data_IF_134433808239
#
_entry.id   IF_134433808239
#
_cell.length_a   1.000
_cell.length_b   1.000
_cell.length_c   1.000
_cell.angle_alpha   90.00
_cell.angle_beta   90.00
_cell.angle_gamma   90.00
#
_symmetry.space_group_name_H-M   'P 1'
#
loop_
_entity.id
_entity.type
_entity.pdbx_description
1 polymer ?
#
# COMPACT_ATOMS: atom_id res chain seq x y z
N UNK A 1 11.77 -5.38 -10.56
CA UNK A 1 13.23 -4.20 -10.68
C UNK A 1 12.43 -3.18 -11.02
N UNK A 2 12.18 -3.15 -12.98
CA UNK A 2 11.68 -1.54 -13.14
C UNK A 2 10.17 -1.32 -13.30
N UNK A 3 9.63 -2.85 -12.85
CA UNK A 3 7.99 -2.84 -12.51
C UNK A 3 7.88 -2.35 -11.00
N UNK A 4 8.70 -2.82 -10.14
CA UNK A 4 8.30 -2.71 -8.87
C UNK A 4 9.05 -1.14 -8.55
N UNK A 5 9.84 -0.91 -9.07
CA UNK A 5 10.10 0.40 -9.13
C UNK A 5 8.96 1.71 -9.41
N UNK A 6 8.60 1.46 -10.55
CA UNK A 6 7.24 1.87 -11.25
C UNK A 6 5.87 1.80 -10.19
N UNK A 7 5.83 0.58 -10.05
CA UNK A 7 4.67 0.73 -9.01
C UNK A 7 4.61 0.91 -7.66
N UNK A 8 5.88 1.90 -6.78
CA UNK A 8 5.92 2.14 -5.73
C UNK A 8 5.84 3.77 -6.18
N UNK A 9 6.51 4.06 -6.83
CA UNK A 9 6.32 5.46 -7.50
C UNK A 9 5.09 6.20 -7.65
N UNK A 10 4.17 5.51 -8.87
CA UNK A 10 2.64 5.53 -8.65
C UNK A 10 1.86 5.15 -7.32
N UNK A 11 2.14 4.24 -6.68
CA UNK A 11 1.85 4.24 -5.17
C UNK A 11 1.89 5.55 -4.33
N UNK A 12 3.10 5.93 -4.36
CA UNK A 12 3.66 7.28 -3.70
C UNK A 12 2.88 8.43 -4.30
N UNK A 13 2.60 8.73 -5.60
CA UNK A 13 2.22 9.56 -6.11
C UNK A 13 0.10 9.41 -5.96
N UNK A 14 0.06 8.72 -5.91
CA UNK A 14 -1.62 8.29 -5.00
C UNK A 14 -2.11 9.05 -3.84
N UNK A 15 -0.80 7.99 -3.04
CA UNK A 15 -0.41 8.80 -1.54
C UNK A 15 -0.63 9.83 -1.18
N UNK A 16 0.22 10.90 -1.99
CA UNK A 16 0.58 12.01 -1.87
C UNK A 16 -0.57 12.80 -2.36
N UNK A 17 -1.07 12.37 -3.51
CA UNK A 17 -2.28 13.03 -3.46
C UNK A 17 -3.53 12.62 -2.86
N UNK A 18 -3.95 11.76 -2.25
CA UNK A 18 -4.80 11.47 -0.89
C UNK A 18 -4.11 12.30 0.24
N UNK A 19 -2.76 12.71 0.46
CA UNK A 19 -2.19 13.18 2.07
C UNK A 19 -2.70 15.26 1.50
N UNK A 20 -2.23 15.01 0.30
CA UNK A 20 -3.09 16.77 0.09
C UNK A 20 -4.68 17.11 0.31
N UNK A 21 -5.40 15.87 -0.33
CA UNK A 21 -7.00 15.64 0.08
C UNK A 21 -7.25 16.16 1.65
N UNK A 22 -6.17 15.22 2.36
CA UNK A 22 -6.26 15.29 3.75
C UNK A 22 -6.12 16.47 4.68
N UNK A 23 -5.02 16.91 4.15
CA UNK A 23 -4.14 18.80 4.39
C UNK A 23 -5.26 19.54 3.85
N UNK A 24 -6.28 19.56 2.84
CA UNK A 24 -7.21 20.31 2.53
C UNK A 24 -8.78 20.16 3.25
N UNK A 25 -8.87 18.68 4.03
CA UNK A 25 -10.08 18.84 4.41
C UNK A 25 -9.91 19.02 5.77
N UNK A 26 -8.50 19.22 6.31
CA UNK A 26 -8.06 19.37 7.68
C UNK A 26 -7.99 21.43 8.18
N UNK A 27 -7.76 21.86 6.52
CA UNK A 27 -7.85 23.49 6.41
C UNK A 27 -9.13 23.66 6.29
N UNK A 28 -10.05 23.13 6.29
CA UNK A 28 -11.55 23.20 6.06
C UNK A 28 -11.92 23.14 4.61
N UNK A 29 -11.92 22.62 3.90
CA UNK A 29 -12.09 22.67 2.50
C UNK A 29 -13.47 22.22 2.40
N UNK A 30 -14.36 22.64 1.29
CA UNK A 30 -15.78 21.73 1.58
C UNK A 30 -16.02 20.28 0.23
N UNK A 31 -15.03 19.54 0.56
CA UNK A 31 -14.85 18.53 -0.21
C UNK A 31 -14.64 17.38 0.79
N UNK A 32 -15.50 17.23 2.14
CA UNK A 32 -16.16 16.68 3.22
C UNK A 32 -16.64 15.39 2.62
N UNK A 33 -18.14 15.48 1.67
CA UNK A 33 -18.71 14.67 0.82
C UNK A 33 -18.27 13.68 0.30
N UNK A 34 -16.88 13.61 -0.10
CA UNK A 34 -15.95 12.56 -0.70
C UNK A 34 -15.30 12.11 0.23
N UNK A 35 -15.47 12.10 1.45
CA UNK A 35 -14.56 11.35 2.57
C UNK A 35 -15.57 11.07 4.09
N UNK A 36 -15.16 10.07 4.59
CA UNK A 36 -15.81 9.72 6.47
C UNK A 36 -16.97 9.46 5.82
N UNK A 37 -17.46 9.00 4.57
CA UNK A 37 -18.85 8.20 4.45
C UNK A 37 -20.25 9.61 4.08
N UNK A 38 -19.22 10.82 3.37
CA UNK A 38 -20.01 12.25 2.84
C UNK A 38 -21.06 12.74 3.78
N UNK A 39 -21.05 12.68 5.09
CA UNK A 39 -22.08 12.84 6.08
C UNK A 39 -22.27 14.94 5.66
N UNK A 40 -20.54 15.45 5.81
CA UNK A 40 -20.37 16.37 6.56
C UNK A 40 -19.60 16.85 5.04
N UNK A 41 -20.07 18.14 4.47
CA UNK A 41 -19.47 19.06 3.48
C UNK A 41 -18.25 19.36 3.89
N UNK A 42 -18.12 19.98 5.23
CA UNK A 42 -16.77 20.78 5.74
C UNK A 42 -16.91 19.59 7.49
N UNK A 43 -15.48 19.40 7.44
CA UNK A 43 -15.17 17.96 8.34
C UNK A 43 -15.41 18.98 9.31
N UNK A 44 -15.61 17.87 10.71
CA UNK A 44 -15.55 18.70 11.84
C UNK A 44 -14.52 18.15 12.77
N UNK A 45 -14.30 18.69 14.05
CA UNK A 45 -12.85 18.46 14.38
C UNK A 45 -12.22 17.79 14.73
N UNK A 46 -13.42 16.60 15.19
CA UNK A 46 -12.88 15.02 14.95
C UNK A 46 -12.25 14.61 14.53
N UNK A 47 -13.48 15.00 13.26
CA UNK A 47 -13.07 13.98 11.67
C UNK A 47 -11.16 14.32 11.15
N UNK A 48 -11.12 15.79 11.26
CA UNK A 48 -9.84 16.42 11.15
C UNK A 48 -8.59 15.78 11.88
N UNK A 49 -8.66 15.16 13.39
CA UNK A 49 -7.53 14.48 13.84
C UNK A 49 -7.81 12.96 13.20
N UNK A 50 -8.96 12.86 12.84
CA UNK A 50 -8.65 11.39 11.70
C UNK A 50 -8.04 11.45 10.33
N UNK A 51 -8.26 12.67 9.56
CA UNK A 51 -7.43 13.11 8.78
C UNK A 51 -5.81 13.21 8.82
N UNK A 52 -5.35 14.23 10.03
CA UNK A 52 -4.27 14.00 10.24
C UNK A 52 -3.28 12.48 10.41
N UNK A 53 -4.23 11.83 11.41
CA UNK A 53 -3.48 9.63 11.42
C UNK A 53 -3.81 9.45 10.10
N UNK A 54 -4.40 9.66 9.46
CA UNK A 54 -4.58 9.23 7.90
C UNK A 54 -3.46 9.83 6.85
N UNK A 55 -2.75 11.18 6.92
CA UNK A 55 -1.93 11.58 6.65
C UNK A 55 -0.59 10.52 6.98
N UNK A 56 -0.34 10.47 8.45
CA UNK A 56 0.84 9.66 8.99
C UNK A 56 1.12 8.50 8.25
N UNK A 57 -0.15 7.79 8.02
CA UNK A 57 -0.70 6.11 8.12
C UNK A 57 -0.25 6.13 6.34
N UNK A 58 -0.33 7.27 5.38
CA UNK A 58 -0.27 7.08 3.96
C UNK A 58 1.42 7.24 3.80
N UNK A 59 2.12 8.46 4.63
CA UNK A 59 3.48 8.11 4.55
C UNK A 59 4.12 6.89 5.18
N UNK A 60 3.56 6.22 6.16
CA UNK A 60 4.04 4.57 6.44
C UNK A 60 4.16 3.75 5.32
N UNK A 61 2.66 3.59 4.66
CA UNK A 61 1.97 3.04 3.38
C UNK A 61 3.20 3.55 2.26
N UNK A 62 3.80 4.68 2.03
CA UNK A 62 4.23 4.74 0.79
C UNK A 62 5.90 4.36 1.25
N UNK A 63 6.25 4.66 2.53
CA UNK A 63 7.82 3.92 2.69
C UNK A 63 7.89 2.41 2.50
N UNK A 64 6.93 1.80 2.78
CA UNK A 64 6.85 0.54 2.45
C UNK A 64 6.71 -0.13 1.78
N UNK A 65 5.99 0.18 0.47
CA UNK A 65 6.10 0.46 -1.14
C UNK A 65 7.58 0.63 -1.22
N UNK A 66 8.29 2.21 -0.99
CA UNK A 66 9.89 2.64 -1.90
C UNK A 66 10.74 1.49 -1.16
N UNK A 67 10.39 1.31 -0.11
CA UNK A 67 11.10 -0.32 0.86
C UNK A 67 10.91 -1.64 -0.12
N UNK A 68 10.32 -1.61 -0.64
CA UNK A 68 9.91 -3.06 -1.37
C UNK A 68 10.66 -2.99 -2.31
N UNK A 69 10.74 -1.46 -3.36
CA UNK A 69 11.05 -1.48 -4.95
C UNK A 69 12.81 -1.23 -4.43
N UNK A 70 13.04 -1.26 -3.09
CA UNK A 70 14.76 -0.94 -2.84
C UNK A 70 15.01 0.74 -3.08
N UNK A 71 14.27 1.60 -3.21
CA UNK A 71 14.59 2.80 -2.80
C UNK A 71 14.81 3.63 -1.11
N UNK A 72 14.44 2.74 -0.18
CA UNK A 72 14.77 2.99 1.41
C UNK A 72 15.09 2.04 1.79
N UNK A 73 15.45 1.49 2.65
CA UNK A 73 16.22 0.89 4.03
C UNK A 73 14.60 0.27 4.01
N UNK A 74 14.98 -1.09 4.01
CA UNK A 74 14.01 -2.43 4.83
C UNK A 74 13.27 -1.94 5.70
N UNK A 75 11.92 -2.37 6.26
CA UNK A 75 11.95 -1.77 7.49
C UNK A 75 12.51 -2.52 8.93
N UNK A 76 12.46 -3.81 8.80
CA UNK A 76 13.09 -4.24 10.35
C UNK A 76 13.57 -5.64 9.73
N UNK A 77 13.27 -6.23 8.25
CA UNK A 77 13.61 -7.46 7.70
C UNK A 77 13.25 -7.20 6.34
N UNK A 78 13.65 -8.15 5.21
CA UNK A 78 13.12 -8.30 4.07
C UNK A 78 11.93 -9.33 4.15
N UNK A 79 11.45 -10.44 5.26
CA UNK A 79 10.36 -10.65 5.07
C UNK A 79 9.67 -9.91 5.68
N UNK A 80 9.79 -9.20 6.84
CA UNK A 80 8.94 -8.34 7.62
C UNK A 80 8.54 -7.31 6.61
N UNK A 81 8.86 -6.58 5.56
CA UNK A 81 8.65 -5.71 4.46
C UNK A 81 7.54 -6.33 3.95
N UNK A 82 8.45 -7.88 3.49
CA UNK A 82 7.02 -8.39 2.17
C UNK A 82 5.53 -8.59 2.61
N UNK A 83 5.79 -9.39 3.56
CA UNK A 83 4.38 -8.99 4.92
C UNK A 83 3.61 -8.06 5.60
N UNK A 84 4.19 -7.12 5.22
CA UNK A 84 3.92 -5.42 5.54
C UNK A 84 3.38 -5.48 4.48
N UNK A 85 3.62 -5.53 3.20
CA UNK A 85 2.85 -5.20 1.83
C UNK A 85 1.85 -6.14 1.56
N UNK A 86 1.98 -6.97 1.92
CA UNK A 86 0.70 -8.15 2.03
C UNK A 86 -0.50 -7.49 2.70
N UNK A 87 -0.21 -6.83 3.89
CA UNK A 87 -0.99 -6.96 4.92
C UNK A 87 -1.63 -5.43 4.12
N UNK A 88 -0.98 -4.61 3.89
CA UNK A 88 -1.52 -3.34 3.04
C UNK A 88 -2.01 -3.72 1.70
N UNK A 89 -1.93 -4.46 0.78
CA UNK A 89 -2.52 -5.52 -0.35
C UNK A 89 -4.12 -5.69 0.49
N UNK A 90 -3.89 -6.24 1.41
CA UNK A 90 -5.83 -6.41 2.04
C UNK A 90 -6.18 -5.38 2.50
N UNK A 91 -5.55 -4.72 3.06
CA UNK A 91 -6.08 -3.34 3.74
C UNK A 91 -6.98 -2.39 3.00
N UNK A 92 -6.17 -2.20 1.41
CA UNK A 92 -6.94 -2.30 0.59
C UNK A 92 -7.76 -2.77 -0.29
N UNK A 93 -7.85 -3.78 -0.69
CA UNK A 93 -9.19 -4.26 -1.16
C UNK A 93 -10.12 -4.31 0.03
N UNK A 94 -9.96 -4.64 1.36
CA UNK A 94 -11.05 -3.87 2.00
C UNK A 94 -11.79 -2.50 1.72
N UNK A 95 -10.25 -1.71 1.71
CA UNK A 95 -10.82 -0.43 1.56
C UNK A 95 -12.09 -0.15 -0.10
N UNK A 96 -11.62 -0.94 -0.85
CA UNK A 96 -13.05 -0.94 -1.99
C UNK A 96 -13.76 -1.50 -1.60
N UNK A 97 -14.28 -2.62 -1.13
CA UNK A 97 -15.53 -2.62 -0.08
C UNK A 97 -15.82 -2.06 0.61
N UNK A 98 -14.87 -1.16 1.41
CA UNK A 98 -16.02 -0.18 1.89
C UNK A 98 -16.63 1.61 1.05
N UNK A 99 -15.53 1.74 0.35
CA UNK A 99 -15.76 2.92 -0.35
C UNK A 99 -16.85 2.93 -1.66
N UNK A 100 -17.08 1.47 -2.19
CA UNK A 100 -17.97 0.63 -3.10
C UNK A 100 -19.54 1.00 -2.19
N UNK A 101 -19.47 0.58 -1.17
CA UNK A 101 -20.55 0.16 0.03
C UNK A 101 -21.05 1.75 0.77
N UNK A 102 -19.91 2.98 0.32
CA UNK A 102 -20.09 4.11 0.52
C UNK A 102 -21.62 4.88 -0.04
N UNK A 103 -22.31 5.48 1.05
CA UNK A 103 -23.53 6.28 0.43
C UNK A 103 -23.57 7.20 -0.19
N UNK A 104 -22.40 8.06 -0.19
CA UNK A 104 -21.62 9.05 -1.19
C UNK A 104 -21.38 8.39 -2.58
N UNK A 105 -22.43 9.30 -3.56
CA UNK A 105 -21.88 9.05 -4.64
C UNK A 105 -20.35 9.53 -5.08
N UNK A 106 -20.17 10.98 -5.25
CA UNK A 106 -18.61 11.23 -4.88
C UNK A 106 -17.45 10.62 -3.96
N UNK A 107 -17.66 9.97 -3.28
CA UNK A 107 -16.90 9.60 -2.61
C UNK A 107 -16.62 8.16 -2.94
N UNK A 108 -17.90 7.47 -3.41
CA UNK A 108 -17.41 6.40 -4.15
C UNK A 108 -16.65 6.24 -5.58
N UNK A 109 -16.86 7.17 -6.45
CA UNK A 109 -16.72 7.45 -7.56
C UNK A 109 -15.29 7.97 -7.50
N UNK A 110 -14.93 8.47 -6.79
CA UNK A 110 -13.33 9.01 -6.54
C UNK A 110 -12.79 7.93 -5.44
N UNK A 111 -12.88 7.45 -4.80
CA UNK A 111 -12.43 6.42 -3.49
C UNK A 111 -12.00 5.12 -3.99
N UNK A 112 -13.27 4.43 -4.13
CA UNK A 112 -13.03 3.11 -4.76
C UNK A 112 -11.95 3.30 -5.81
N UNK A 113 -11.99 3.56 -6.78
CA UNK A 113 -10.91 3.58 -8.02
C UNK A 113 -9.26 3.62 -7.72
N UNK A 114 -9.30 5.15 -7.26
CA UNK A 114 -8.45 5.39 -6.26
C UNK A 114 -7.70 3.98 -5.31
N UNK A 115 -8.80 3.38 -4.83
CA UNK A 115 -7.87 2.15 -3.33
C UNK A 115 -8.14 1.10 -4.16
N UNK A 116 -8.69 1.01 -5.44
CA UNK A 116 -8.50 -0.24 -6.22
C UNK A 116 -6.97 -0.23 -7.07
N UNK A 117 -6.66 1.00 -7.31
CA UNK A 117 -5.17 1.21 -8.09
C UNK A 117 -4.59 0.86 -6.87
N UNK A 118 -4.35 1.72 -5.74
CA UNK A 118 -3.71 1.08 -4.81
C UNK A 118 -3.34 -0.40 -4.51
N UNK A 119 -4.36 -1.29 -4.11
CA UNK A 119 -4.54 -2.63 -3.81
C UNK A 119 -4.03 -3.23 -5.17
N UNK A 120 -4.23 -3.16 -6.80
CA UNK A 120 -3.33 -3.49 -7.93
C UNK A 120 -1.94 -3.16 -7.25
N UNK A 121 -1.24 -2.37 -7.51
CA UNK A 121 -0.22 -1.41 -7.19
C UNK A 121 0.92 -2.45 -6.12
N UNK A 122 0.17 -2.69 -4.75
CA UNK A 122 0.58 -3.12 -3.37
C UNK A 122 0.86 -4.62 -3.91
N UNK A 123 -0.27 -5.31 -4.64
CA UNK A 123 -0.66 -6.89 -4.97
C UNK A 123 0.87 -6.96 -5.89
N UNK A 124 0.93 -6.32 -6.93
CA UNK A 124 2.09 -6.19 -7.79
C UNK A 124 3.75 -6.70 -6.89
N UNK A 125 3.59 -4.94 -6.08
CA UNK A 125 4.76 -5.23 -4.92
C UNK A 125 5.05 -6.67 -4.40
N UNK A 126 3.84 -6.90 -3.52
CA UNK A 126 4.16 -8.06 -3.18
C UNK A 126 4.19 -9.61 -4.07
N UNK A 127 3.92 -9.67 -4.77
CA UNK A 127 4.10 -11.08 -5.81
C UNK A 127 5.51 -11.04 -6.28
N UNK A 128 5.89 -9.56 -6.64
CA UNK A 128 7.42 -9.73 -6.31
C UNK A 128 8.13 -10.29 -5.99
N UNK A 129 9.00 -11.39 -5.84
CA UNK A 129 10.33 -12.10 -4.66
C UNK A 129 11.31 -11.34 -4.58
N UNK A 130 11.16 -10.75 -3.34
CA UNK A 130 12.60 -10.48 -2.77
C UNK A 130 13.67 -10.97 -3.15
N UNK A 131 14.65 -10.44 -3.70
CA UNK A 131 16.16 -10.53 -4.50
C UNK A 131 16.80 -11.60 -3.08
N UNK A 132 16.51 -11.80 -2.02
CA UNK A 132 16.67 -12.23 -0.87
C UNK A 132 16.96 -14.04 -1.01
N UNK A 133 14.73 -14.29 -1.43
CA UNK A 133 14.44 -15.47 -1.51
C UNK A 133 15.05 -16.22 -2.95
N UNK A 134 15.28 -15.51 -3.98
CA UNK A 134 15.95 -16.17 -5.03
C UNK A 134 17.53 -16.13 -5.14
N UNK A 135 17.87 -15.50 -4.70
CA UNK A 135 19.70 -15.62 -3.77
C UNK A 135 19.73 -16.63 -3.21
N UNK A 136 18.93 -16.84 -2.23
CA UNK A 136 19.05 -18.32 -1.43
C UNK A 136 18.62 -19.66 -1.94
N UNK A 137 17.81 -19.36 -2.76
CA UNK A 137 17.56 -20.58 -3.80
C UNK A 137 18.42 -21.26 -4.39
N UNK A 138 18.70 -19.89 -4.99
CA UNK A 138 20.07 -20.11 -6.10
C UNK A 138 20.92 -20.64 -5.29
N UNK A 139 21.56 -19.95 -4.50
CA UNK A 139 22.97 -20.44 -3.03
C UNK A 139 22.64 -21.77 -3.03
N UNK A 140 21.87 -22.58 -2.44
CA UNK A 140 21.25 -23.31 -2.03
C UNK A 140 21.71 -24.27 -3.03
N UNK A 141 21.02 -23.99 -5.06
CA UNK A 141 21.11 -25.07 -5.51
C UNK A 141 22.63 -25.30 -6.45
N UNK A 142 23.51 -24.38 -5.90
CA UNK A 142 24.89 -23.99 -6.57
C UNK A 142 25.71 -24.67 -5.47
N UNK A 143 24.97 -24.89 -3.90
CA UNK A 143 25.80 -25.42 -2.77
C UNK A 143 26.16 -26.51 -3.17
N UNK A 144 27.66 -27.25 -3.11
CA UNK A 144 28.62 -28.51 -3.48
C UNK A 144 27.92 -29.38 -2.84
N UNK A 145 27.35 -29.23 -1.51
CA UNK A 145 26.54 -30.56 -0.62
C UNK A 145 25.13 -30.35 -0.43
N UNK A 146 24.50 -29.51 -1.54
CA UNK A 146 22.89 -29.68 -1.64
C UNK A 146 22.63 -31.14 -1.74
N UNK A 147 21.88 -31.83 -0.85
CA UNK A 147 21.35 -32.89 -0.78
C UNK A 147 20.68 -32.94 -2.12
N UNK A 148 21.48 -33.88 -3.03
CA UNK A 148 20.48 -34.75 -4.36
C UNK A 148 19.23 -35.48 -4.15
N UNK A 149 18.47 -35.16 -4.28
CA UNK A 149 17.44 -36.31 -4.14
C UNK A 149 17.59 -37.84 -3.23
N UNK A 150 17.03 -38.11 -2.04
CA UNK A 150 17.16 -39.74 -1.80
C UNK A 150 17.11 -40.45 -2.73
N UNK A 151 17.54 -41.53 -2.81
CA UNK A 151 17.16 -42.65 -3.76
C UNK A 151 15.47 -42.85 -3.70
N UNK A 152 14.94 -42.89 -4.54
CA UNK A 152 13.66 -44.09 -4.14
C UNK A 152 13.48 -45.57 -3.94
N UNK A 153 12.89 -45.83 -3.00
CA UNK A 153 12.92 -47.11 -2.61
C UNK A 153 13.10 -48.21 -4.05
#
# INVERSE_FOLDING_TARGET
MLLDQLSAILACALLAGLAVFQVALIAGAPLGRMAWGGQHRVLPAKLRIGSAVSILLYALFAYAALAKAGFVPVLVSESFTAITVWVLTAYFVLGILMNGISRSKPERLLMTPTTMALAALYLVLALHRSRAAVLGAAAWQSWPYAPRTPPSP
#
